data_IF_066786163521
#
_entry.id   IF_066786163521
#
_cell.length_a   1.000
_cell.length_b   1.000
_cell.length_c   1.000
_cell.angle_alpha   90.00
_cell.angle_beta   90.00
_cell.angle_gamma   90.00
#
_symmetry.space_group_name_H-M   'P 1'
#
loop_
_entity.id
_entity.type
_entity.pdbx_description
1 polymer ?
#
# COMPACT_ATOMS: atom_id res chain seq x y z
N UNK A 1 -7.10 -0.70 15.70
CA UNK A 1 -7.54 -1.16 14.55
C UNK A 1 -7.05 -2.01 14.02
N UNK A 2 -7.95 -2.84 13.30
CA UNK A 2 -7.26 -4.47 12.70
C UNK A 2 -7.53 -4.16 11.03
N UNK A 3 -6.92 -4.37 10.35
CA UNK A 3 -6.67 -4.62 8.86
C UNK A 3 -6.90 -5.26 8.10
N UNK A 4 -7.58 -6.61 7.51
CA UNK A 4 -7.99 -7.39 7.08
C UNK A 4 -7.58 -7.45 5.24
N UNK A 5 -6.02 -7.63 5.26
CA UNK A 5 -5.64 -7.01 3.95
C UNK A 5 -5.25 -8.73 3.30
N UNK A 6 -4.65 -8.92 1.87
CA UNK A 6 -4.32 -9.87 1.60
C UNK A 6 -3.05 -9.43 0.53
N UNK A 7 -2.33 -10.44 0.67
CA UNK A 7 -1.47 -10.20 -1.14
C UNK A 7 -2.18 -11.00 -1.73
N UNK A 8 -2.80 -10.47 -3.42
CA UNK A 8 -3.22 -10.53 -4.03
C UNK A 8 -2.63 -11.51 -5.05
N UNK A 9 -2.54 -12.59 -5.66
CA UNK A 9 -1.56 -13.41 -6.86
C UNK A 9 -2.15 -13.21 -7.92
N UNK A 10 -3.76 -13.43 -8.03
CA UNK A 10 -4.37 -13.53 -9.40
C UNK A 10 -6.29 -13.18 -9.33
N UNK A 11 -6.43 -12.91 -10.16
CA UNK A 11 -7.72 -12.96 -10.84
C UNK A 11 -8.34 -13.29 -11.93
N UNK A 12 -9.30 -14.08 -11.75
CA UNK A 12 -9.38 -15.33 -12.87
C UNK A 12 -10.54 -14.52 -13.95
N UNK A 13 -11.21 -13.60 -13.52
CA UNK A 13 -12.66 -12.95 -14.12
C UNK A 13 -11.44 -11.59 -14.84
N UNK A 14 -11.15 -11.25 -14.24
CA UNK A 14 -10.02 -10.08 -14.92
C UNK A 14 -9.10 -10.47 -15.72
N UNK A 15 -8.70 -11.94 -15.52
CA UNK A 15 -7.58 -11.89 -16.63
C UNK A 15 -6.31 -11.24 -15.63
N UNK A 16 -6.14 -11.14 -14.68
CA UNK A 16 -5.00 -10.57 -14.04
C UNK A 16 -4.00 -11.49 -13.32
N UNK A 17 -2.43 -11.36 -13.60
CA UNK A 17 -1.55 -12.04 -13.10
C UNK A 17 -0.75 -11.05 -12.44
N UNK A 18 -0.71 -11.45 -10.95
CA UNK A 18 -0.43 -10.03 -10.30
C UNK A 18 1.47 -10.57 -10.01
N UNK A 19 1.87 -11.69 -10.24
CA UNK A 19 3.48 -11.86 -10.31
C UNK A 19 3.86 -11.74 -11.43
N UNK A 20 3.07 -10.80 -12.70
CA UNK A 20 4.01 -10.57 -14.05
C UNK A 20 3.23 -9.95 -14.78
N UNK A 21 2.34 -9.04 -14.01
CA UNK A 21 1.89 -7.76 -14.19
C UNK A 21 3.53 -7.05 -14.19
N UNK A 22 3.33 -6.02 -15.08
CA UNK A 22 4.28 -5.22 -15.55
C UNK A 22 4.07 -4.13 -14.62
N UNK A 23 5.47 -2.92 -14.93
CA UNK A 23 5.74 -2.05 -14.21
C UNK A 23 4.75 -0.58 -14.48
N UNK A 24 4.42 -0.82 -15.04
CA UNK A 24 3.50 0.31 -16.43
C UNK A 24 2.44 0.32 -15.79
N UNK A 25 1.74 -1.06 -15.76
CA UNK A 25 0.46 -1.75 -15.07
C UNK A 25 0.33 -0.95 -13.99
N UNK A 26 1.09 -1.48 -13.03
CA UNK A 26 1.14 -1.45 -11.62
C UNK A 26 1.10 0.27 -11.67
N UNK A 27 1.66 1.32 -12.35
CA UNK A 27 2.20 2.70 -12.00
C UNK A 27 0.41 3.05 -12.58
N UNK A 28 0.05 2.70 -13.39
CA UNK A 28 -0.78 3.15 -13.71
C UNK A 28 -1.98 3.26 -12.78
N UNK A 29 -2.16 1.81 -12.11
CA UNK A 29 -3.12 1.44 -11.02
C UNK A 29 -2.80 2.54 -9.94
N UNK A 30 -1.70 2.81 -9.47
CA UNK A 30 -1.39 3.70 -8.36
C UNK A 30 -1.91 4.80 -8.57
N UNK A 31 -1.38 5.46 -9.39
CA UNK A 31 -1.96 6.84 -10.02
C UNK A 31 -3.74 6.91 -10.28
N UNK A 32 -4.34 6.04 -10.37
CA UNK A 32 -5.91 5.92 -10.39
C UNK A 32 -6.22 6.12 -9.39
N UNK A 33 -5.74 4.73 -8.37
CA UNK A 33 -6.41 4.63 -6.78
C UNK A 33 -6.22 6.48 -6.16
N UNK A 34 -4.77 6.74 -6.08
CA UNK A 34 -4.38 8.02 -6.12
C UNK A 34 -5.19 9.34 -5.91
N UNK A 35 -5.79 9.25 -7.43
CA UNK A 35 -7.24 10.22 -7.54
C UNK A 35 -8.08 10.46 -6.92
N UNK A 36 -8.44 9.12 -6.42
CA UNK A 36 -9.69 8.63 -6.23
C UNK A 36 -9.66 9.12 -4.65
N UNK A 37 -8.47 8.94 -3.85
CA UNK A 37 -8.33 9.31 -2.86
C UNK A 37 -8.13 10.77 -2.20
N UNK A 38 -7.60 11.62 -3.54
CA UNK A 38 -7.77 13.14 -3.31
C UNK A 38 -8.78 13.72 -4.02
N UNK A 39 -10.04 12.87 -4.73
CA UNK A 39 -11.14 13.43 -5.04
C UNK A 39 -12.00 13.28 -3.47
N UNK A 40 -11.91 11.79 -2.94
CA UNK A 40 -12.41 11.51 -1.81
C UNK A 40 -12.06 12.68 -0.95
N UNK A 41 -11.49 12.98 -0.41
CA UNK A 41 -10.98 13.94 0.64
C UNK A 41 -11.40 14.97 0.40
N UNK A 42 -11.43 15.80 -1.08
CA UNK A 42 -12.06 17.03 -1.56
C UNK A 42 -13.26 17.21 -1.32
N UNK A 43 -13.97 15.87 -1.53
CA UNK A 43 -16.01 15.92 -1.32
C UNK A 43 -16.17 15.83 0.30
N UNK A 44 -15.46 14.97 0.73
CA UNK A 44 -15.53 15.20 1.83
C UNK A 44 -15.39 16.42 2.46
N UNK A 45 -14.57 17.20 2.20
CA UNK A 45 -13.98 18.75 2.94
C UNK A 45 -15.47 19.88 2.99
N UNK A 46 -15.85 19.22 1.37
CA UNK A 46 -17.41 20.18 0.70
C UNK A 46 -18.43 19.93 1.75
N UNK A 47 -18.48 17.79 2.02
CA UNK A 47 -19.95 17.63 2.19
C UNK A 47 -19.52 16.91 3.28
N UNK A 48 -19.31 16.80 4.82
CA UNK A 48 -18.97 15.99 6.07
C UNK A 48 -19.93 14.79 6.26
N UNK A 49 -20.05 14.38 5.04
CA UNK A 49 -21.26 13.12 5.52
C UNK A 49 -20.49 11.61 5.51
N UNK A 50 -21.21 10.70 6.90
CA UNK A 50 -20.81 9.29 6.46
C UNK A 50 -20.20 8.71 5.55
N UNK A 51 -21.22 8.68 4.40
CA UNK A 51 -21.18 8.83 3.05
C UNK A 51 -19.42 9.04 2.46
N UNK A 52 -19.37 10.31 2.26
CA UNK A 52 -18.41 10.38 1.74
C UNK A 52 -16.87 10.11 2.70
N UNK A 53 -16.75 10.23 4.12
CA UNK A 53 -16.22 9.27 5.16
C UNK A 53 -15.63 7.80 4.44
N UNK A 54 -17.08 7.46 4.20
CA UNK A 54 -16.77 6.11 3.15
C UNK A 54 -15.77 5.74 2.45
N UNK A 55 -16.37 6.56 1.41
CA UNK A 55 -14.80 6.75 0.09
C UNK A 55 -13.82 7.06 0.42
N UNK A 56 -13.89 7.88 1.85
CA UNK A 56 -12.12 8.60 1.75
C UNK A 56 -11.38 7.23 2.07
N UNK A 57 -12.38 6.01 3.21
CA UNK A 57 -11.65 4.96 4.02
C UNK A 57 -11.41 4.02 2.73
N UNK A 58 -12.38 3.84 1.94
CA UNK A 58 -11.98 2.66 0.46
C UNK A 58 -10.85 2.90 -0.44
N UNK A 59 -10.92 4.20 -0.81
CA UNK A 59 -10.17 4.57 -1.47
C UNK A 59 -8.82 4.20 -1.46
N UNK A 60 -8.51 4.64 0.23
CA UNK A 60 -7.15 4.55 0.82
C UNK A 60 -6.76 3.17 0.99
N UNK A 61 -7.74 2.09 1.13
CA UNK A 61 -7.68 1.01 1.23
C UNK A 61 -7.19 0.51 0.01
N UNK A 62 -8.02 1.22 -1.77
CA UNK A 62 -7.33 0.28 -2.31
C UNK A 62 -5.82 1.08 -2.61
N UNK A 63 -5.63 2.10 -2.71
CA UNK A 63 -4.10 2.62 -2.49
C UNK A 63 -2.82 1.68 -1.88
N UNK A 64 -3.31 1.41 -0.72
CA UNK A 64 -2.71 0.46 0.12
C UNK A 64 -2.56 -0.93 -0.16
N UNK A 65 -3.88 -1.42 -0.81
CA UNK A 65 -3.55 -2.60 -1.66
C UNK A 65 -2.66 -2.89 -2.78
N UNK A 66 -2.69 -1.78 -3.29
CA UNK A 66 -1.19 -1.41 -4.58
C UNK A 66 -0.18 -1.21 -4.27
N UNK A 67 0.21 -0.46 -2.28
CA UNK A 67 1.33 -0.41 -2.06
C UNK A 67 1.61 -2.01 -1.48
N UNK A 68 0.52 -2.75 -1.41
CA UNK A 68 0.93 -3.77 -0.60
C UNK A 68 1.42 -4.78 -1.77
N UNK A 69 0.72 -4.58 -2.89
CA UNK A 69 1.29 -5.44 -4.47
C UNK A 69 2.87 -4.91 -4.69
N UNK A 70 3.29 -3.55 -4.81
CA UNK A 70 4.35 -3.21 -4.99
C UNK A 70 5.55 -3.68 -4.42
N UNK A 71 5.22 -3.83 -2.67
CA UNK A 71 6.11 -4.49 -1.92
C UNK A 71 6.55 -5.60 -2.11
N UNK A 72 4.80 -6.34 -2.08
CA UNK A 72 5.44 -8.05 -2.60
C UNK A 72 6.12 -8.25 -3.80
N UNK A 73 6.27 -7.70 -4.72
CA UNK A 73 6.67 -7.86 -6.18
C UNK A 73 8.20 -7.16 -6.07
N UNK A 74 8.32 -6.34 -5.00
CA UNK A 74 10.16 -6.26 -4.77
C UNK A 74 10.71 -7.20 -3.91
N UNK A 75 9.66 -7.79 -2.88
CA UNK A 75 10.09 -8.96 -2.40
C UNK A 75 10.32 -9.92 -2.86
N UNK A 76 9.50 -10.41 -3.52
CA UNK A 76 9.88 -11.54 -4.68
C UNK A 76 11.13 -11.44 -5.47
N UNK A 77 11.32 -10.04 -6.38
CA UNK A 77 12.43 -9.86 -6.73
C UNK A 77 13.85 -9.65 -6.06
N UNK A 78 13.83 -9.38 -4.47
CA UNK A 78 14.69 -9.33 -3.93
C UNK A 78 15.36 -11.01 -3.25
N UNK A 79 14.53 -11.11 -3.30
CA UNK A 79 15.02 -12.96 -3.24
C UNK A 79 15.38 -13.98 -4.56
N UNK A 80 15.56 -13.20 -5.82
CA UNK A 80 15.72 -13.69 -6.58
C UNK A 80 17.02 -12.80 -7.30
N UNK A 81 17.47 -12.00 -6.47
CA UNK A 81 18.51 -10.80 -6.29
C UNK A 81 19.69 -11.56 -5.16
N UNK A 82 19.62 -12.55 -3.97
CA UNK A 82 20.06 -13.24 -3.26
C UNK A 82 20.16 -12.48 -1.76
N UNK A 83 18.80 -11.11 -1.95
CA UNK A 83 18.65 -10.61 -0.48
C UNK A 83 17.38 -10.58 -0.28
N UNK A 84 17.13 -11.61 0.72
CA UNK A 84 15.73 -11.84 1.07
C UNK A 84 15.15 -10.93 1.88
N UNK A 85 16.04 -10.15 2.75
CA UNK A 85 16.44 -9.12 3.80
C UNK A 85 15.94 -8.03 3.68
N UNK A 86 16.43 -7.58 2.56
CA UNK A 86 15.92 -6.20 1.67
C UNK A 86 14.89 -5.26 2.18
N UNK A 87 13.62 -6.02 2.22
CA UNK A 87 12.53 -5.23 2.70
C UNK A 87 12.62 -4.94 3.58
N UNK A 88 12.75 -5.53 5.22
CA UNK A 88 13.14 -5.51 6.33
C UNK A 88 13.87 -4.57 6.21
N UNK A 89 15.15 -4.38 6.06
CA UNK A 89 16.20 -3.66 6.20
C UNK A 89 16.00 -2.46 5.61
N UNK A 90 15.31 -2.06 4.68
CA UNK A 90 14.74 -0.42 4.33
C UNK A 90 13.88 0.00 5.26
N UNK A 91 12.69 -0.95 5.55
CA UNK A 91 11.63 -0.30 6.89
C UNK A 91 12.44 -0.13 7.81
N UNK A 92 13.44 -1.01 8.33
CA UNK A 92 13.96 -0.35 9.90
C UNK A 92 14.85 1.60 9.35
N UNK A 93 15.58 1.36 8.38
CA UNK A 93 16.37 2.58 7.84
C UNK A 93 14.99 3.10 7.64
N UNK A 94 13.83 3.36 7.16
CA UNK A 94 12.87 4.57 6.75
C UNK A 94 12.56 4.52 8.66
N UNK A 95 11.95 4.31 9.10
CA UNK A 95 11.63 3.98 10.86
C UNK A 95 12.66 5.13 11.34
N UNK A 96 14.21 4.82 11.19
CA UNK A 96 15.31 5.48 11.95
C UNK A 96 14.88 6.98 11.33
N UNK A 97 14.90 7.00 10.07
CA UNK A 97 14.96 8.48 9.47
C UNK A 97 13.83 9.04 9.77
N UNK A 98 12.30 8.60 10.00
CA UNK A 98 11.30 9.64 10.53
C UNK A 98 11.59 9.91 11.88
N UNK A 99 12.16 9.32 12.92
CA UNK A 99 12.23 9.43 13.74
C UNK A 99 13.64 9.99 14.09
N UNK A 100 14.50 9.86 13.87
CA UNK A 100 15.55 10.91 13.92
C UNK A 100 15.89 11.66 13.60
N UNK A 101 16.20 11.82 11.86
CA UNK A 101 16.50 12.72 10.87
C UNK A 101 14.91 13.97 10.97
N UNK A 102 14.05 13.41 11.23
CA UNK A 102 12.59 14.00 10.67
C UNK A 102 11.84 14.65 12.46
N UNK A 103 11.94 13.69 13.09
CA UNK A 103 11.55 14.42 14.60
C UNK A 103 10.49 13.95 14.75
N UNK A 104 9.90 13.05 13.78
CA UNK A 104 8.45 12.61 14.28
C UNK A 104 8.39 11.82 15.69
N UNK A 105 7.45 11.73 16.32
CA UNK A 105 7.10 11.34 17.52
C UNK A 105 6.08 10.67 17.01
N UNK A 106 6.32 9.09 17.10
CA UNK A 106 5.58 7.90 17.35
C UNK A 106 3.94 8.01 18.41
N UNK A 107 2.62 8.19 17.73
CA UNK A 107 1.50 7.87 18.36
C UNK A 107 1.79 6.28 19.01
N UNK A 108 2.04 5.42 17.91
CA UNK A 108 2.21 4.31 18.30
C UNK A 108 2.59 3.21 16.47
N UNK A 109 2.74 1.70 17.12
CA UNK A 109 3.61 1.14 15.85
C UNK A 109 2.53 0.52 14.85
N UNK A 110 2.36 0.25 13.87
CA UNK A 110 2.12 -0.76 13.29
C UNK A 110 2.53 -1.73 12.58
N UNK A 111 2.33 -3.09 12.77
CA UNK A 111 3.14 -4.39 12.70
C UNK A 111 2.22 -4.81 11.20
N UNK A 112 2.72 -4.91 10.02
CA UNK A 112 2.26 -5.50 9.01
C UNK A 112 2.89 -6.99 8.96
N UNK A 113 2.35 -8.26 9.20
CA UNK A 113 2.80 -9.40 9.60
C UNK A 113 2.47 -10.74 8.39
N UNK A 114 3.07 -10.75 6.89
CA UNK A 114 2.08 -11.68 6.08
C UNK A 114 2.36 -13.27 7.08
N UNK A 115 0.76 -13.86 7.24
CA UNK A 115 0.54 -15.37 7.63
C UNK A 115 0.81 -15.97 6.50
N UNK A 116 1.50 -17.20 6.83
CA UNK A 116 0.59 -18.03 5.54
C UNK A 116 0.09 -19.45 5.93
#
# INVERSE_FOLDING_TARGET
MKLLMHILKKNEKLNIDNTILSINEIQKKLVEESKEVIKALEDYEKDKTLHNLKEIIRETFDVIQICILILWRCHIRAVTLDEPKLLEEINIEHKDKLISERNWIPETGITIEVKE
#
